data_IF_760030465963
#
_entry.id   IF_760030465963
#
_cell.length_a   1.000
_cell.length_b   1.000
_cell.length_c   1.000
_cell.angle_alpha   90.00
_cell.angle_beta   90.00
_cell.angle_gamma   90.00
#
_symmetry.space_group_name_H-M   'P 1'
#
loop_
_entity.id
_entity.type
_entity.pdbx_description
1 polymer ?
#
# COMPACT_ATOMS: atom_id res chain seq x y z
N UNK A 1 7.90 5.39 4.18
CA UNK A 1 6.67 5.59 3.52
C UNK A 1 6.77 4.67 2.00
N UNK A 2 5.66 3.77 2.52
CA UNK A 2 5.60 2.38 1.21
C UNK A 2 4.54 3.06 0.12
N UNK A 3 4.95 2.81 -1.33
CA UNK A 3 3.17 3.35 -2.01
C UNK A 3 2.46 2.35 -2.41
N UNK A 4 1.65 2.46 -3.09
CA UNK A 4 0.42 1.55 -3.18
C UNK A 4 0.58 0.73 -4.78
N UNK A 5 0.37 0.26 -5.19
CA UNK A 5 0.23 -0.65 -6.66
C UNK A 5 0.51 0.56 -8.08
N UNK A 6 1.52 0.58 -8.81
CA UNK A 6 1.81 1.15 -10.02
C UNK A 6 1.77 2.47 -9.57
N UNK A 7 2.31 2.50 -8.62
CA UNK A 7 2.69 4.19 -7.61
C UNK A 7 4.15 4.32 -7.75
N UNK A 8 4.27 5.32 -7.17
CA UNK A 8 5.46 5.77 -6.89
C UNK A 8 6.08 6.62 -5.35
N UNK A 9 6.98 6.88 -4.84
CA UNK A 9 7.06 7.59 -4.01
C UNK A 9 6.43 9.27 -4.23
N UNK A 10 5.84 9.58 -5.58
CA UNK A 10 5.31 11.04 -5.49
C UNK A 10 4.09 11.30 -4.93
N UNK A 11 3.78 10.22 -4.71
CA UNK A 11 2.30 10.16 -4.33
C UNK A 11 1.75 10.41 -2.46
N UNK A 12 3.28 10.56 -2.60
CA UNK A 12 3.32 11.48 -0.62
C UNK A 12 3.38 12.55 -0.67
N UNK A 13 3.38 13.37 -1.74
CA UNK A 13 3.73 14.74 -1.99
C UNK A 13 2.91 15.75 -1.09
N UNK A 14 1.54 15.24 -0.75
CA UNK A 14 0.79 16.04 0.62
C UNK A 14 0.92 15.76 1.80
N UNK A 15 2.25 14.80 1.78
CA UNK A 15 2.25 14.19 2.97
C UNK A 15 3.56 15.00 3.72
N UNK A 16 4.81 14.85 2.78
CA UNK A 16 6.15 15.46 2.83
C UNK A 16 6.19 16.35 3.86
N UNK A 17 5.72 16.90 3.33
CA UNK A 17 5.95 18.92 3.81
C UNK A 17 5.54 18.71 5.72
N UNK A 18 4.26 18.44 5.67
CA UNK A 18 3.94 18.25 7.47
C UNK A 18 4.95 17.11 8.25
N UNK A 19 4.83 16.05 7.37
CA UNK A 19 6.28 14.91 8.53
C UNK A 19 6.97 15.05 8.59
N UNK A 20 7.77 15.88 7.66
CA UNK A 20 9.22 16.17 7.68
C UNK A 20 9.11 17.86 9.04
N UNK A 21 8.54 18.02 9.19
CA UNK A 21 8.66 19.08 10.55
C UNK A 21 8.24 17.82 11.98
N UNK A 22 8.28 17.26 12.17
CA UNK A 22 8.25 16.16 12.94
C UNK A 22 9.50 14.98 13.11
N UNK A 23 9.46 14.06 11.76
CA UNK A 23 10.43 13.47 11.81
C UNK A 23 11.07 13.35 10.50
N UNK A 24 12.45 12.42 10.72
CA UNK A 24 13.26 11.58 9.28
C UNK A 24 12.10 10.70 8.64
N UNK A 25 11.83 11.71 7.41
CA UNK A 25 11.18 10.82 6.36
C UNK A 25 12.09 9.94 5.18
N UNK A 26 11.83 9.19 5.23
CA UNK A 26 12.24 7.57 4.13
C UNK A 26 10.93 7.68 3.37
N UNK A 27 11.11 7.79 1.95
CA UNK A 27 10.25 7.46 1.22
C UNK A 27 10.76 6.68 -0.46
N UNK A 28 10.66 5.40 -0.45
CA UNK A 28 10.77 4.32 -1.25
C UNK A 28 10.02 4.30 -2.29
N UNK A 29 10.58 4.17 -3.44
CA UNK A 29 10.07 3.47 -4.52
C UNK A 29 10.75 1.91 -4.93
N UNK A 30 9.45 1.25 -4.74
CA UNK A 30 9.18 -0.22 -4.94
C UNK A 30 9.79 -0.46 -6.54
N UNK A 31 10.70 -1.98 -6.20
CA UNK A 31 11.56 -2.68 -7.31
C UNK A 31 10.05 -2.38 -8.40
N UNK A 32 10.81 -1.91 -9.71
CA UNK A 32 10.09 -1.91 -11.08
C UNK A 32 9.22 -0.29 -11.24
N UNK A 33 9.51 0.26 -9.99
CA UNK A 33 8.80 2.04 -9.90
C UNK A 33 9.49 3.05 -9.57
N UNK A 34 9.24 3.93 -10.19
CA UNK A 34 9.54 5.36 -9.99
C UNK A 34 11.19 5.12 -10.75
N UNK A 35 11.79 5.64 -9.59
CA UNK A 35 13.33 6.24 -9.64
C UNK A 35 14.31 4.42 -9.60
N UNK A 36 13.32 3.54 -9.48
CA UNK A 36 14.14 2.08 -9.18
C UNK A 36 13.69 1.37 -10.40
N UNK A 37 13.23 2.14 -11.55
CA UNK A 37 12.70 0.99 -12.72
C UNK A 37 13.94 0.40 -13.44
N UNK A 38 15.18 1.09 -13.35
CA UNK A 38 16.44 0.44 -14.23
C UNK A 38 17.48 -0.69 -13.62
N UNK A 39 17.27 -0.34 -12.16
CA UNK A 39 18.39 -1.01 -11.30
C UNK A 39 17.83 -2.03 -11.59
N UNK A 40 16.39 -2.78 -11.18
CA UNK A 40 16.42 -4.04 -11.40
C UNK A 40 16.55 -5.25 -12.30
N UNK A 41 16.59 -4.59 -13.49
CA UNK A 41 16.89 -5.58 -14.41
C UNK A 41 18.62 -6.31 -14.62
N UNK A 42 19.55 -5.28 -13.69
CA UNK A 42 20.67 -6.13 -13.46
C UNK A 42 21.27 -6.90 -12.58
N UNK A 43 20.55 -6.76 -11.06
CA UNK A 43 21.33 -6.85 -9.83
C UNK A 43 20.07 -7.69 -9.49
N UNK A 44 19.35 -8.43 -9.30
CA UNK A 44 18.16 -9.03 -8.58
C UNK A 44 17.45 -9.88 -9.59
N UNK A 45 16.81 -11.25 -8.50
CA UNK A 45 16.34 -12.71 -9.15
C UNK A 45 15.01 -12.34 -9.32
N UNK A 46 14.92 -12.35 -10.37
CA UNK A 46 13.45 -12.11 -11.20
C UNK A 46 12.15 -12.85 -10.58
N UNK A 47 12.53 -12.92 -8.98
CA UNK A 47 11.22 -14.29 -8.30
C UNK A 47 10.56 -12.73 -7.60
N UNK A 48 9.79 -12.38 -8.29
CA UNK A 48 8.53 -11.03 -7.56
C UNK A 48 7.67 -12.20 -6.46
N UNK A 49 7.65 -11.76 -5.39
CA UNK A 49 6.76 -12.59 -4.24
C UNK A 49 7.18 -11.37 -2.98
N UNK A 50 5.84 -10.66 -2.24
CA UNK A 50 6.36 -10.34 -0.86
C UNK A 50 7.22 -10.30 0.10
N UNK A 51 7.67 -11.49 0.24
CA UNK A 51 8.85 -11.37 1.00
C UNK A 51 10.35 -10.94 0.47
N UNK A 52 10.57 -10.80 -0.58
CA UNK A 52 11.36 -10.49 -1.83
C UNK A 52 11.51 -8.59 -1.72
N UNK A 53 10.39 -8.68 -2.18
CA UNK A 53 10.12 -7.08 -2.32
C UNK A 53 10.34 -6.25 -0.49
N UNK A 54 9.50 -7.12 0.46
CA UNK A 54 9.72 -6.36 1.57
C UNK A 54 11.56 -6.40 2.41
N UNK A 55 11.95 -7.62 1.95
CA UNK A 55 13.66 -7.59 2.33
C UNK A 55 14.17 -6.50 1.28
N UNK A 56 13.83 -5.65 0.43
CA UNK A 56 14.61 -4.56 -0.21
C UNK A 56 14.25 -3.60 0.70
N UNK A 57 13.47 -3.73 1.00
CA UNK A 57 12.89 -2.48 1.69
C UNK A 57 13.34 -2.12 3.33
N UNK A 58 14.32 -3.62 3.91
CA UNK A 58 14.97 -4.15 5.04
C UNK A 58 16.18 -3.51 4.49
N UNK A 59 16.60 -4.23 3.44
CA UNK A 59 18.12 -3.73 2.95
C UNK A 59 18.66 -2.34 2.82
N UNK A 60 17.57 -1.04 2.21
CA UNK A 60 17.73 0.12 2.50
C UNK A 60 17.66 0.66 4.09
N UNK A 61 16.95 -0.26 4.56
CA UNK A 61 17.11 0.38 6.26
C UNK A 61 18.68 0.54 6.45
N UNK A 62 18.98 -0.94 6.36
CA UNK A 62 20.24 -1.27 6.63
C UNK A 62 21.39 -0.83 5.73
N UNK A 63 21.48 -0.63 4.95
CA UNK A 63 22.21 0.88 4.33
C UNK A 63 22.13 1.64 4.49
N UNK A 64 21.20 2.55 5.59
CA UNK A 64 21.07 3.67 5.94
C UNK A 64 21.43 3.44 7.54
N UNK A 65 21.53 2.16 7.88
CA UNK A 65 21.59 2.58 9.82
C UNK A 65 20.65 3.17 10.18
N UNK A 66 19.68 2.36 10.05
CA UNK A 66 18.35 2.72 10.45
C UNK A 66 17.60 1.55 11.20
N UNK A 67 17.81 1.57 12.19
CA UNK A 67 17.79 0.54 12.94
C UNK A 67 15.78 0.44 13.75
N UNK A 68 15.25 0.91 13.73
CA UNK A 68 13.73 0.93 13.75
C UNK A 68 13.11 1.96 13.13
N UNK A 69 12.30 2.15 12.74
CA UNK A 69 10.94 3.06 11.94
C UNK A 69 9.76 2.64 12.42
N UNK A 70 8.79 3.68 11.74
CA UNK A 70 7.49 3.64 11.98
C UNK A 70 7.32 3.65 10.25
N UNK A 71 6.31 2.80 9.88
CA UNK A 71 6.00 2.55 8.59
C UNK A 71 4.84 3.08 7.93
N UNK A 72 4.64 4.01 7.12
CA UNK A 72 3.22 4.30 6.73
C UNK A 72 2.78 3.30 5.06
N UNK A 73 1.78 2.99 4.99
CA UNK A 73 1.59 1.91 3.52
C UNK A 73 0.22 2.46 3.13
N UNK A 74 -0.08 2.87 1.87
CA UNK A 74 -1.15 2.84 1.26
C UNK A 74 -1.47 1.63 0.37
N UNK A 75 -2.57 0.98 0.22
CA UNK A 75 -3.34 -0.01 -0.67
C UNK A 75 -2.14 -1.04 -0.47
N UNK A 76 -1.64 -1.45 -1.44
CA UNK A 76 -0.90 -2.69 -1.73
C UNK A 76 0.42 -2.39 -0.83
N UNK A 77 0.72 -1.28 -0.66
CA UNK A 77 2.01 -0.92 0.19
C UNK A 77 1.77 -1.28 1.68
N UNK A 78 0.88 -1.56 1.86
CA UNK A 78 0.04 -1.88 3.26
C UNK A 78 0.23 -3.50 3.87
N UNK A 79 0.52 -4.02 2.59
CA UNK A 79 0.65 -5.52 2.53
C UNK A 79 2.31 -5.87 3.05
N UNK A 80 2.84 -4.91 2.32
CA UNK A 80 4.89 -5.13 2.41
C UNK A 80 4.99 -4.59 3.79
N UNK A 81 4.53 -3.44 4.22
CA UNK A 81 4.52 -3.12 5.50
C UNK A 81 4.07 -4.05 6.86
N UNK A 82 3.03 -4.87 6.60
CA UNK A 82 2.67 -5.95 7.47
C UNK A 82 3.84 -7.20 6.96
N UNK A 83 4.10 -7.61 6.18
CA UNK A 83 5.24 -8.41 5.68
C UNK A 83 6.31 -7.98 6.55
N UNK A 84 6.76 -6.93 6.33
CA UNK A 84 7.91 -6.38 7.25
C UNK A 84 8.11 -6.64 8.67
N UNK A 85 6.94 -6.68 9.22
CA UNK A 85 6.59 -6.90 10.28
C UNK A 85 6.63 -7.93 11.17
N UNK A 86 5.94 -9.15 10.07
CA UNK A 86 6.35 -10.85 9.73
C UNK A 86 7.88 -10.90 9.96
N UNK A 87 8.66 -10.78 8.83
CA UNK A 87 9.97 -10.75 8.89
C UNK A 87 11.17 -9.97 9.40
N UNK A 88 10.34 -8.52 9.82
CA UNK A 88 11.79 -8.20 10.64
C UNK A 88 10.91 -7.34 12.52
N UNK A 89 10.34 -7.79 13.01
CA UNK A 89 9.29 -7.26 14.19
C UNK A 89 10.19 -6.28 14.70
N UNK A 90 11.78 -6.47 14.94
CA UNK A 90 12.13 -5.37 15.60
C UNK A 90 12.91 -4.49 14.91
N UNK A 91 12.18 -3.95 13.55
CA UNK A 91 12.80 -3.15 12.44
C UNK A 91 11.29 -2.27 12.63
N UNK A 92 10.18 -2.61 13.57
CA UNK A 92 9.01 -1.60 13.19
C UNK A 92 9.01 -1.74 14.92
N UNK A 93 8.57 0.23 14.37
CA UNK A 93 8.10 0.25 15.46
C UNK A 93 6.31 0.76 16.02
N UNK A 94 6.02 1.23 14.68
CA UNK A 94 4.33 1.09 14.55
C UNK A 94 4.11 1.16 13.33
N UNK A 95 2.76 0.59 13.00
CA UNK A 95 2.18 0.93 10.99
C UNK A 95 1.30 1.73 11.42
N UNK A 96 1.10 2.18 10.49
CA UNK A 96 0.15 3.05 9.60
C UNK A 96 -0.58 2.49 8.04
N UNK A 97 -1.56 2.20 8.20
CA UNK A 97 -1.95 1.19 7.41
C UNK A 97 -2.94 2.32 6.44
N UNK A 98 -2.99 3.09 5.10
CA UNK A 98 -3.80 3.72 4.59
C UNK A 98 -4.36 3.05 4.08
N UNK A 99 -6.33 3.03 3.23
CA UNK A 99 -6.81 2.75 2.61
C UNK A 99 -6.44 0.81 2.29
N UNK A 100 -6.42 0.32 3.28
CA UNK A 100 -5.60 -0.88 3.61
C UNK A 100 -6.20 -2.14 3.05
N UNK A 101 -5.58 -3.11 2.43
CA UNK A 101 -5.96 -4.43 1.41
C UNK A 101 -5.78 -5.63 2.57
N UNK A 102 -7.05 -5.67 3.58
CA UNK A 102 -6.91 -7.33 4.21
C UNK A 102 -7.76 -8.49 4.40
N UNK A 103 -8.13 -8.18 2.86
CA UNK A 103 -9.00 -9.26 2.37
C UNK A 103 -9.55 -9.22 1.18
N UNK A 104 -9.72 -10.35 0.30
CA UNK A 104 -10.16 -9.68 -1.23
C UNK A 104 -11.69 -10.31 -0.79
N UNK A 105 -12.55 -9.40 -1.33
CA UNK A 105 -14.17 -10.23 -1.64
C UNK A 105 -14.38 -10.12 -2.81
N UNK A 106 -15.46 -10.69 -3.07
CA UNK A 106 -16.03 -11.56 -4.18
C UNK A 106 -15.97 -10.51 -5.61
N UNK A 107 -16.43 -9.62 -5.26
CA UNK A 107 -15.82 -8.62 -6.55
C UNK A 107 -14.35 -8.23 -6.68
N UNK A 108 -13.00 -7.61 -5.80
CA UNK A 108 -12.08 -7.55 -5.70
C UNK A 108 -11.14 -9.58 -6.59
N UNK A 109 -12.10 -10.22 -6.29
CA UNK A 109 -11.32 -11.59 -6.72
C UNK A 109 -11.60 -11.98 -8.38
N UNK A 110 -13.04 -11.13 -8.61
CA UNK A 110 -13.56 -11.57 -9.96
C UNK A 110 -12.50 -10.29 -10.86
N UNK A 111 -12.30 -9.39 -10.39
CA UNK A 111 -10.83 -8.73 -10.78
C UNK A 111 -9.95 -8.67 -11.06
N UNK A 112 -9.46 -9.62 -9.80
CA UNK A 112 -8.29 -10.14 -10.34
C UNK A 112 -8.21 -11.15 -10.94
N UNK A 113 -9.33 -12.33 -10.93
CA UNK A 113 -9.38 -13.37 -12.09
C UNK A 113 -9.37 -13.12 -14.14
N UNK A 114 -10.75 -11.67 -13.62
CA UNK A 114 -10.80 -10.99 -14.49
C UNK A 114 -9.02 -10.34 -15.59
N UNK A 115 -8.47 -9.46 -14.56
CA UNK A 115 -7.54 -9.04 -14.78
C UNK A 115 -6.12 -10.06 -15.37
N UNK A 116 -5.85 -11.59 -14.42
CA UNK A 116 -5.28 -12.33 -15.00
C UNK A 116 -5.44 -13.22 -16.21
N UNK A 117 -6.33 -13.40 -16.80
CA UNK A 117 -7.14 -13.92 -17.79
C UNK A 117 -6.69 -12.59 -19.19
N UNK A 118 -7.13 -11.39 -18.96
CA UNK A 118 -6.72 -10.56 -20.06
C UNK A 118 -5.66 -10.13 -19.85
N UNK A 119 -4.68 -9.76 -19.15
CA UNK A 119 -3.35 -8.80 -19.15
C UNK A 119 -2.05 -9.35 -19.91
N UNK A 120 -2.37 -10.55 -20.60
CA UNK A 120 -0.88 -10.36 -22.18
C UNK A 120 -1.89 -10.07 -23.42
N UNK A 121 -3.19 -10.03 -22.97
CA UNK A 121 -3.94 -9.47 -24.33
C UNK A 121 -4.24 -8.27 -24.60
N UNK A 122 -4.48 -7.82 -23.34
CA UNK A 122 -5.48 -6.28 -22.81
C UNK A 122 -3.88 -5.14 -22.82
N UNK A 123 -3.91 -4.42 -23.60
CA UNK A 123 -2.97 -3.01 -22.73
C UNK A 123 -2.82 -2.87 -21.41
N UNK A 124 -2.35 -2.92 -20.80
CA UNK A 124 -2.57 -3.14 -19.02
C UNK A 124 -2.72 -1.56 -18.71
N UNK A 125 -2.78 -0.44 -19.70
CA UNK A 125 -3.18 0.91 -18.85
C UNK A 125 -4.72 0.64 -18.96
N UNK A 126 -5.51 -0.19 -20.07
CA UNK A 126 -6.65 -0.42 -19.91
C UNK A 126 -7.18 -0.72 -18.74
N UNK A 127 -6.40 -1.84 -17.86
CA UNK A 127 -6.88 -2.54 -17.09
C UNK A 127 -6.66 -1.43 -16.23
N UNK A 128 -5.61 -0.80 -15.49
CA UNK A 128 -5.46 0.55 -14.89
C UNK A 128 -6.77 1.68 -14.49
N UNK A 129 -7.17 1.80 -15.89
CA UNK A 129 -8.28 2.72 -15.46
C UNK A 129 -9.64 1.78 -15.02
N UNK A 130 -9.70 0.92 -15.50
CA UNK A 130 -10.94 0.00 -15.12
C UNK A 130 -10.87 -0.60 -13.75
N UNK A 131 -9.66 -1.01 -12.99
CA UNK A 131 -9.57 -1.01 -12.23
C UNK A 131 -9.76 0.15 -11.18
N UNK A 132 -9.02 1.60 -11.06
CA UNK A 132 -9.21 3.03 -10.92
C UNK A 132 -10.62 3.21 -10.99
N UNK A 133 -11.20 2.93 -11.84
CA UNK A 133 -12.74 3.32 -12.12
C UNK A 133 -13.70 2.53 -11.00
N UNK A 134 -13.28 1.25 -11.26
CA UNK A 134 -14.29 0.38 -9.95
C UNK A 134 -13.59 0.36 -8.26
N UNK A 135 -12.72 0.95 -7.78
CA UNK A 135 -12.05 0.97 -7.14
C UNK A 135 -12.48 2.05 -6.05
N UNK A 136 -12.37 3.22 -6.96
CA UNK A 136 -12.58 4.56 -7.21
C UNK A 136 -14.09 5.25 -7.51
N UNK A 137 -15.06 4.97 -7.68
CA UNK A 137 -15.77 5.34 -8.53
C UNK A 137 -16.58 6.37 -8.72
N UNK A 138 -16.62 7.41 -7.54
CA UNK A 138 -17.14 8.56 -7.42
C UNK A 138 -16.51 10.04 -8.33
N UNK A 139 -16.88 10.96 -8.62
CA UNK A 139 -16.71 11.76 -8.92
C UNK A 139 -15.52 12.69 -8.20
N UNK A 140 -15.38 12.44 -6.93
CA UNK A 140 -14.65 13.33 -6.28
C UNK A 140 -13.11 12.80 -6.15
N UNK A 141 -13.19 11.24 -6.42
CA UNK A 141 -11.65 10.37 -6.69
C UNK A 141 -11.25 10.96 -7.89
N UNK A 142 -11.58 12.30 -8.53
CA UNK A 142 -10.94 12.15 -9.75
C UNK A 142 -9.87 12.36 -9.80
N UNK A 143 -8.93 13.18 -8.88
CA UNK A 143 -7.92 13.48 -8.57
C UNK A 143 -6.86 11.80 -8.40
N UNK A 144 -7.39 11.59 -7.46
CA UNK A 144 -6.77 9.88 -7.08
C UNK A 144 -6.46 9.16 -8.27
N UNK A 145 -7.35 9.19 -8.84
CA UNK A 145 -7.94 8.28 -10.48
C UNK A 145 -6.93 8.82 -11.36
N UNK A 146 -6.95 10.04 -11.59
CA UNK A 146 -5.56 10.53 -12.27
C UNK A 146 -4.10 10.61 -12.12
N UNK A 147 -3.97 10.88 -10.44
CA UNK A 147 -2.90 10.55 -10.37
C UNK A 147 -2.67 9.02 -10.28
N UNK A 148 -3.24 8.29 -10.09
CA UNK A 148 -2.99 6.35 -10.17
C UNK A 148 -2.81 6.00 -11.80
N UNK A 149 -3.69 6.72 -12.11
CA UNK A 149 -3.17 6.18 -13.78
C UNK A 149 -1.57 6.88 -14.59
N UNK A 150 -1.46 8.13 -14.17
CA UNK A 150 -0.37 8.83 -14.78
C UNK A 150 0.91 7.90 -14.06
N UNK A 151 0.77 7.89 -13.02
CA UNK A 151 1.79 6.47 -11.98
C UNK A 151 1.95 5.90 -12.93
N UNK A 152 0.83 4.64 -13.21
CA UNK A 152 1.04 3.55 -14.20
C UNK A 152 1.49 3.94 -15.56
N UNK A 153 1.29 4.76 -15.88
CA UNK A 153 2.13 5.04 -17.45
C UNK A 153 3.31 4.99 -17.46
N UNK A 154 3.86 5.24 -16.15
CA UNK A 154 5.62 4.87 -15.84
C UNK A 154 6.28 3.95 -16.33
N UNK A 155 4.82 2.91 -15.70
CA UNK A 155 5.46 1.26 -15.50
C UNK A 155 5.57 0.99 -17.02
N UNK A 156 6.30 -0.21 -17.39
CA UNK A 156 5.96 -0.73 -18.69
C UNK A 156 5.04 -2.50 -18.18
N UNK A 157 4.70 -2.80 -19.26
CA UNK A 157 3.90 -3.86 -19.43
C UNK A 157 4.31 -5.22 -18.91
N UNK A 158 5.92 -5.22 -19.00
CA UNK A 158 6.97 -6.65 -17.98
C UNK A 158 6.58 -6.67 -16.46
N UNK A 159 6.65 -4.92 -16.08
CA UNK A 159 6.17 -4.85 -14.74
C UNK A 159 5.10 -4.53 -14.17
N UNK A 160 4.01 -3.98 -14.78
CA UNK A 160 2.83 -4.74 -14.57
C UNK A 160 2.40 -6.23 -14.70
N UNK A 161 3.13 -7.34 -15.21
CA UNK A 161 2.38 -8.20 -15.53
C UNK A 161 2.98 -9.23 -13.97
N UNK A 162 4.55 -8.77 -13.96
CA UNK A 162 5.11 -9.24 -12.21
C UNK A 162 4.36 -8.57 -11.19
N UNK A 163 3.97 -7.17 -11.14
CA UNK A 163 3.21 -7.11 -10.22
C UNK A 163 1.74 -7.58 -10.03
N UNK A 164 1.22 -8.10 -10.94
CA UNK A 164 0.08 -8.33 -11.08
C UNK A 164 -0.32 -9.84 -10.64
N UNK A 165 1.12 -10.61 -11.22
CA UNK A 165 1.29 -11.75 -10.41
C UNK A 165 1.21 -12.03 -9.52
N UNK A 166 1.58 -10.99 -8.12
CA UNK A 166 1.81 -11.58 -6.84
C UNK A 166 -0.09 -11.40 -6.41
N UNK A 167 -0.95 -10.88 -7.28
CA UNK A 167 -2.13 -11.67 -6.61
C UNK A 167 -2.82 -12.84 -6.38
N UNK A 168 -2.09 -13.62 -7.49
CA UNK A 168 -2.04 -15.07 -6.69
C UNK A 168 -2.08 -15.30 -5.65
N UNK A 169 -1.03 -14.76 -5.20
CA UNK A 169 -0.40 -15.24 -4.02
C UNK A 169 -1.04 -14.38 -2.80
N UNK A 170 -1.81 -13.64 -3.07
CA UNK A 170 -2.63 -12.19 -1.89
C UNK A 170 -3.23 -12.71 -1.13
N UNK A 171 -4.19 -13.82 -1.30
CA UNK A 171 -5.20 -14.43 -0.53
C UNK A 171 -4.51 -15.57 0.19
N UNK A 172 -3.07 -16.80 0.31
CA UNK A 172 -3.10 -17.04 1.52
C UNK A 172 -2.49 -16.22 2.70
N UNK A 173 -1.67 -15.14 1.84
CA UNK A 173 -1.01 -13.97 2.69
C UNK A 173 -2.33 -13.37 3.90
N UNK A 174 -3.21 -12.48 3.05
CA UNK A 174 -4.36 -11.62 3.68
C UNK A 174 -5.19 -12.64 4.58
N UNK A 175 -5.42 -14.16 4.34
CA UNK A 175 -5.80 -14.53 5.47
C UNK A 175 -4.72 -14.86 6.69
N UNK A 176 -3.71 -15.08 6.32
CA UNK A 176 -2.91 -15.19 7.30
C UNK A 176 -2.84 -13.87 8.28
N UNK A 177 -2.81 -12.55 7.83
CA UNK A 177 -2.74 -11.88 8.58
C UNK A 177 -4.24 -11.09 8.98
N UNK A 178 -5.17 -11.58 8.77
CA UNK A 178 -6.67 -12.01 9.25
C UNK A 178 -6.49 -12.52 10.53
N UNK A 179 -5.96 -13.86 10.84
CA UNK A 179 -5.59 -14.79 11.74
C UNK A 179 -4.93 -14.13 12.95
N UNK A 180 -3.86 -13.41 12.33
CA UNK A 180 -2.49 -13.24 13.53
C UNK A 180 -2.40 -11.68 13.23
N UNK A 181 -2.80 -11.33 14.93
CA UNK A 181 -2.56 -9.99 15.29
C UNK A 181 -0.97 -9.46 15.13
N UNK A 182 -0.67 -8.11 15.06
CA UNK A 182 0.89 -8.18 15.10
C UNK A 182 1.23 -7.68 16.20
N UNK A 183 1.81 -8.20 17.10
CA UNK A 183 1.67 -7.18 18.57
C UNK A 183 1.70 -5.91 18.63
N UNK A 184 2.01 -5.10 17.50
CA UNK A 184 2.65 -3.84 17.40
C UNK A 184 1.66 -3.04 17.13
N UNK A 185 1.39 -1.53 17.62
CA UNK A 185 0.58 -0.98 17.39
C UNK A 185 0.00 -0.40 15.88
N UNK A 186 -0.75 -0.39 15.45
CA UNK A 186 -1.87 -0.55 14.01
C UNK A 186 -2.50 0.09 13.70
N UNK A 187 -2.54 1.55 13.22
CA UNK A 187 -3.17 2.16 13.02
C UNK A 187 -4.09 2.03 11.42
N UNK A 188 -5.49 1.92 10.84
CA UNK A 188 -5.72 1.76 10.33
C UNK A 188 -6.39 3.02 9.32
N UNK A 189 -6.64 3.47 8.81
CA UNK A 189 -6.76 5.02 8.10
C UNK A 189 -8.04 4.51 6.77
N UNK A 190 -9.11 4.38 6.76
CA UNK A 190 -9.93 4.32 5.75
C UNK A 190 -10.62 5.38 5.53
N UNK A 191 -11.08 5.27 4.24
CA UNK A 191 -12.14 7.01 3.54
C UNK A 191 -13.79 5.57 3.75
N UNK A 192 -14.75 6.57 3.85
CA UNK A 192 -16.22 6.00 4.50
C UNK A 192 -16.60 5.38 3.02
N UNK A 193 -16.40 5.61 1.77
CA UNK A 193 -16.62 5.30 0.28
C UNK A 193 -15.54 4.56 0.01
N UNK A 194 -14.65 3.17 0.69
CA UNK A 194 -13.69 2.20 0.05
C UNK A 194 -14.87 1.44 0.26
N UNK A 195 -15.69 1.38 -0.50
CA UNK A 195 -16.84 0.19 -0.41
C UNK A 195 -16.05 -1.42 -0.40
N UNK A 196 -15.05 -1.43 -1.00
CA UNK A 196 -13.98 -2.77 -1.49
C UNK A 196 -13.52 -3.05 -0.33
N UNK A 197 -13.05 -2.17 0.28
CA UNK A 197 -11.77 -2.30 2.28
C UNK A 197 -12.21 -2.54 3.12
N UNK A 198 -13.51 -1.00 3.27
CA UNK A 198 -13.49 -0.95 4.88
C UNK A 198 -14.31 -1.95 5.36
N UNK A 199 -15.38 -2.67 5.03
CA UNK A 199 -15.86 -3.39 6.07
C UNK A 199 -15.14 -4.85 6.46
N UNK A 200 -13.97 -5.22 5.66
CA UNK A 200 -13.15 -5.86 6.02
C UNK A 200 -11.95 -5.44 6.87
N UNK A 201 -11.35 -4.09 6.72
CA UNK A 201 -10.90 -3.50 7.93
C UNK A 201 -11.64 -3.46 9.16
N UNK A 202 -12.93 -3.01 9.09
CA UNK A 202 -13.80 -3.10 10.54
C UNK A 202 -13.67 -4.50 11.05
N UNK A 203 -14.31 -5.65 10.19
CA UNK A 203 -13.92 -7.06 11.03
C UNK A 203 -12.47 -6.95 11.70
N UNK A 204 -11.04 -7.06 10.66
CA UNK A 204 -10.23 -7.28 11.37
C UNK A 204 -10.02 -6.64 12.70
N UNK A 205 -10.08 -5.67 12.79
CA UNK A 205 -9.63 -4.31 13.81
C UNK A 205 -10.68 -4.94 14.99
N UNK A 206 -11.66 -5.28 15.07
CA UNK A 206 -12.53 -5.98 16.00
C UNK A 206 -11.64 -7.41 16.71
N UNK A 207 -11.04 -7.85 15.93
CA UNK A 207 -10.02 -9.37 16.39
C UNK A 207 -8.41 -8.79 17.19
N UNK A 208 -8.45 -7.80 16.79
CA UNK A 208 -6.57 -7.07 16.92
C UNK A 208 -6.64 -6.27 17.89
N UNK A 209 -5.97 -6.85 18.91
CA UNK A 209 -6.58 -6.01 19.99
C UNK A 209 -5.47 -5.05 19.90
N UNK A 210 -3.97 -4.93 18.78
CA UNK A 210 -3.39 -3.66 19.18
C UNK A 210 -3.04 -2.49 17.80
N UNK A 211 -4.59 -3.08 17.01
CA UNK A 211 -5.35 -1.76 15.93
C UNK A 211 -6.38 -1.09 16.56
N UNK A 212 -6.21 -0.02 15.65
CA UNK A 212 -7.67 0.77 15.61
C UNK A 212 -7.89 1.34 14.42
N UNK A 213 -8.46 1.67 14.29
CA UNK A 213 -9.39 2.48 13.15
C UNK A 213 -9.96 3.98 12.72
N UNK A 214 -9.50 4.30 12.13
CA UNK A 214 -10.25 5.88 12.02
C UNK A 214 -11.02 5.71 10.56
N UNK A 215 -11.98 6.18 10.25
CA UNK A 215 -12.88 6.66 9.62
C UNK A 215 -12.82 7.40 8.52
N UNK A 216 -12.35 7.96 7.71
CA UNK A 216 -11.74 9.29 7.13
C UNK A 216 -13.67 9.79 5.91
N UNK A 217 -14.32 10.43 6.45
CA UNK A 217 -15.63 11.08 5.92
C UNK A 217 -15.36 11.61 4.48
N UNK A 218 -16.06 11.69 3.51
CA UNK A 218 -15.93 11.89 2.10
C UNK A 218 -14.80 11.38 1.38
N UNK A 219 -14.30 10.28 1.76
CA UNK A 219 -13.19 9.75 1.00
C UNK A 219 -13.21 8.33 0.98
N UNK A 220 -12.62 8.36 -0.76
CA UNK A 220 -12.46 6.76 -1.07
C UNK A 220 -11.25 6.30 -0.91
N UNK A 221 -10.76 5.34 -1.74
CA UNK A 221 -9.46 4.55 -1.28
C UNK A 221 -8.39 5.09 -0.43
N UNK A 222 -7.77 5.99 -1.83
CA UNK A 222 -6.74 6.39 -1.78
C UNK A 222 -6.60 8.03 -0.55
N UNK A 223 -6.93 7.51 0.83
CA UNK A 223 -7.25 8.74 1.60
C UNK A 223 -5.96 9.46 1.79
N UNK A 224 -4.63 9.53 2.05
CA UNK A 224 -3.50 10.18 1.97
C UNK A 224 -3.84 11.56 0.76
N UNK A 225 -4.18 11.14 -0.37
CA UNK A 225 -4.95 12.29 -1.30
C UNK A 225 -5.70 12.48 -1.73
N UNK A 226 -6.88 12.05 -1.16
CA UNK A 226 -8.31 13.02 -1.14
C UNK A 226 -8.68 13.67 0.26
N UNK A 227 -8.00 13.19 1.32
CA UNK A 227 -8.04 14.29 2.66
C UNK A 227 -6.79 14.15 3.28
N UNK A 228 -5.99 14.60 2.90
CA UNK A 228 -5.00 15.11 3.14
C UNK A 228 -4.09 15.38 4.40
N UNK A 229 -4.90 16.30 5.05
CA UNK A 229 -5.06 17.52 6.24
C UNK A 229 -5.52 15.77 7.27
N UNK A 230 -7.04 15.24 7.25
CA UNK A 230 -6.80 14.51 8.22
C UNK A 230 -6.17 13.14 8.16
N UNK A 231 -5.51 12.98 7.24
CA UNK A 231 -4.62 11.82 6.88
C UNK A 231 -3.28 11.81 8.28
N UNK A 232 -3.03 13.11 8.07
CA UNK A 232 -1.63 13.99 7.82
C UNK A 232 -1.87 14.20 9.88
N UNK A 233 -2.43 14.26 10.32
CA UNK A 233 -3.09 14.64 11.87
C UNK A 233 -2.83 13.78 12.23
N UNK A 234 -4.04 12.43 11.80
CA UNK A 234 -4.26 11.09 12.99
C UNK A 234 -3.00 10.60 12.38
N UNK A 235 -2.19 10.25 11.35
CA UNK A 235 -1.05 9.72 11.19
C UNK A 235 0.16 9.94 12.29
N UNK A 236 0.31 11.76 12.01
CA UNK A 236 1.62 12.38 13.29
C UNK A 236 1.10 11.83 14.40
N UNK A 237 0.16 11.81 14.58
CA UNK A 237 -0.60 11.81 16.09
C UNK A 237 -0.23 10.56 16.79
N UNK A 238 -0.65 9.49 15.96
CA UNK A 238 -0.73 8.30 16.23
C UNK A 238 1.12 7.59 16.44
N UNK A 239 1.81 8.00 15.22
CA UNK A 239 3.26 7.48 15.48
C UNK A 239 3.66 8.79 16.48
N UNK A 240 3.53 9.73 16.89
CA UNK A 240 3.81 10.16 17.81
C UNK A 240 3.37 9.95 19.73
N UNK A 241 2.51 9.43 19.72
CA UNK A 241 2.06 8.84 20.36
C UNK A 241 2.97 6.96 20.87
N UNK A 242 3.55 7.05 19.94
CA UNK A 242 4.32 5.67 19.96
C UNK A 242 5.97 5.67 19.90
N UNK A 243 6.65 6.67 19.76
CA UNK A 243 7.76 6.76 19.08
C UNK A 243 8.69 7.18 20.54
#
# INVERSE_FOLDING_TARGET
>A
FIHGAGGSSSIWYKQVKEFKAHFNVLLIDLRGHGKSQEIFERYFSNEYNFENISLDVIEVLDHLKIKQSHFVGISLGTILIRTICELAPDRVKSLVMGGAVTRLNIRSKMLVVLGNATKKFIPYMWLYKLFAWIIMPRKRNQESRILFANQAKKLCQKEFVRWFGLTYKMNPLLRYFNENDTQLPTLYIMGDEDYMFLPQVMQLVRNHANSSLQIVPDCGHVCNVEQPDYFNNTAINFITSHS
#
